data_IF_117845465510
#
_entry.id   IF_117845465510
#
_cell.length_a   1.000
_cell.length_b   1.000
_cell.length_c   1.000
_cell.angle_alpha   90.00
_cell.angle_beta   90.00
_cell.angle_gamma   90.00
#
_symmetry.space_group_name_H-M   'P 1'
#
loop_
_entity.id
_entity.type
_entity.pdbx_description
1 polymer ?
#
# COMPACT_ATOMS: atom_id res chain seq x y z
N UNK A 1 0.73 -18.29 -16.60
CA UNK A 1 0.51 -17.87 -17.71
C UNK A 1 -0.56 -17.15 -18.09
N UNK A 2 -0.83 -15.98 -18.24
CA UNK A 2 -2.36 -15.40 -18.59
C UNK A 2 -2.76 -15.91 -19.48
N UNK A 3 -4.16 -15.76 -19.75
CA UNK A 3 -4.59 -16.44 -20.87
C UNK A 3 -4.99 -14.97 -21.88
N UNK A 4 -5.32 -14.30 -21.06
CA UNK A 4 -6.42 -13.10 -21.75
C UNK A 4 -5.66 -11.80 -21.76
N UNK A 5 -4.50 -11.33 -20.83
CA UNK A 5 -3.61 -10.46 -20.49
C UNK A 5 -2.66 -10.40 -21.74
N UNK A 6 -2.08 -9.11 -22.74
CA UNK A 6 -1.24 -8.93 -23.46
C UNK A 6 0.16 -8.98 -22.95
N UNK A 7 0.99 -9.83 -23.53
CA UNK A 7 2.41 -10.21 -22.81
C UNK A 7 2.97 -8.77 -22.27
N UNK A 8 2.82 -7.68 -22.85
CA UNK A 8 3.33 -6.24 -22.37
C UNK A 8 3.39 -6.04 -21.21
N UNK A 9 2.09 -6.85 -20.76
CA UNK A 9 1.13 -6.19 -19.36
C UNK A 9 2.08 -7.34 -18.29
N UNK A 10 2.25 -8.61 -18.60
CA UNK A 10 2.84 -9.64 -17.34
C UNK A 10 3.86 -9.12 -16.38
N UNK A 11 4.31 -7.93 -16.95
CA UNK A 11 5.69 -7.47 -15.44
C UNK A 11 4.53 -7.17 -15.03
N UNK A 12 3.98 -6.09 -15.25
CA UNK A 12 3.34 -4.76 -14.26
C UNK A 12 2.47 -5.45 -13.54
N UNK A 13 1.76 -6.65 -14.06
CA UNK A 13 0.34 -7.34 -13.77
C UNK A 13 1.07 -8.61 -12.24
N UNK A 14 2.48 -8.58 -12.70
CA UNK A 14 2.75 -9.74 -11.73
C UNK A 14 3.77 -8.32 -10.46
N UNK A 15 4.14 -7.54 -10.78
CA UNK A 15 4.39 -6.59 -9.50
C UNK A 15 3.32 -6.13 -8.75
N UNK A 16 2.43 -5.80 -9.11
CA UNK A 16 0.85 -5.54 -9.05
C UNK A 16 0.26 -6.46 -7.80
N UNK A 17 0.20 -7.71 -8.33
CA UNK A 17 0.47 -8.72 -7.28
C UNK A 17 1.13 -9.40 -6.48
N UNK A 18 2.23 -9.33 -6.33
CA UNK A 18 3.66 -8.96 -5.29
C UNK A 18 3.14 -7.72 -4.46
N UNK A 19 2.96 -6.79 -5.06
CA UNK A 19 2.85 -5.55 -4.43
C UNK A 19 1.54 -6.08 -3.37
N UNK A 20 0.46 -6.58 -3.66
CA UNK A 20 -0.68 -7.01 -2.98
C UNK A 20 -0.57 -8.01 -2.15
N UNK A 21 0.47 -9.00 -2.40
CA UNK A 21 0.99 -9.79 -1.56
C UNK A 21 1.55 -9.64 -0.50
N UNK A 22 2.48 -8.45 -0.42
CA UNK A 22 3.21 -8.01 0.54
C UNK A 22 2.23 -7.11 1.76
N UNK A 23 1.28 -6.34 1.05
CA UNK A 23 0.25 -5.39 1.74
C UNK A 23 -0.28 -6.36 3.13
N UNK A 24 -0.83 -7.99 2.07
CA UNK A 24 -1.84 -9.05 2.17
C UNK A 24 -1.03 -9.85 3.99
N UNK A 25 0.39 -9.65 3.29
CA UNK A 25 1.23 -10.27 4.92
C UNK A 25 1.40 -9.35 5.86
N UNK A 26 1.34 -7.76 5.80
CA UNK A 26 1.38 -7.19 6.79
C UNK A 26 0.42 -7.34 7.31
N UNK A 27 -1.20 -7.70 7.04
CA UNK A 27 -2.07 -7.67 7.88
C UNK A 27 -1.65 -9.22 8.58
N UNK A 28 -1.91 -10.17 7.83
CA UNK A 28 -1.49 -11.49 8.45
C UNK A 28 -0.22 -11.56 10.03
N UNK A 29 0.62 -10.67 9.68
CA UNK A 29 1.57 -10.05 10.85
C UNK A 29 0.96 -9.27 11.83
N UNK A 30 0.01 -8.53 11.62
CA UNK A 30 -0.72 -7.81 12.10
C UNK A 30 -1.57 -8.61 13.23
N UNK A 31 -2.31 -9.86 12.59
CA UNK A 31 -3.03 -10.52 14.05
C UNK A 31 -2.32 -11.41 14.56
N UNK A 32 -1.37 -12.11 13.38
CA UNK A 32 -0.62 -13.00 14.82
C UNK A 32 0.44 -12.22 15.54
N UNK A 33 0.61 -11.21 15.59
CA UNK A 33 1.48 -10.10 16.62
C UNK A 33 0.83 -9.32 17.16
N UNK A 34 -0.71 -9.96 16.62
CA UNK A 34 -1.93 -8.56 17.65
C UNK A 34 -1.11 -7.36 18.11
N UNK A 35 -0.36 -6.74 16.90
CA UNK A 35 0.00 -5.30 16.32
C UNK A 35 -1.22 -4.02 16.76
N UNK A 36 -2.40 -4.29 16.87
CA UNK A 36 -3.62 -3.40 17.34
C UNK A 36 -4.21 -3.36 18.56
N UNK A 37 -3.13 -4.48 19.53
CA UNK A 37 -3.72 -4.23 20.55
C UNK A 37 -2.31 -3.44 21.54
N UNK A 38 -3.35 -2.78 22.40
CA UNK A 38 -2.72 -1.71 23.24
C UNK A 38 -2.84 -2.49 25.20
N UNK A 39 -1.21 -2.69 25.43
CA UNK A 39 -1.72 -2.77 27.20
C UNK A 39 -1.76 -2.01 28.17
N UNK A 40 -2.25 -1.34 29.00
CA UNK A 40 -2.79 -0.11 29.99
C UNK A 40 -2.64 -0.97 31.33
N UNK A 41 -1.58 -0.61 31.92
CA UNK A 41 -1.26 -0.54 33.43
C UNK A 41 -1.66 0.76 34.55
N UNK A 42 -3.24 0.58 34.91
CA UNK A 42 -3.58 1.47 35.86
C UNK A 42 -2.64 1.90 37.67
N UNK A 43 -3.02 2.71 37.13
CA UNK A 43 -1.94 2.82 38.80
C UNK A 43 -3.12 2.22 40.34
N UNK A 44 -4.17 2.37 40.32
CA UNK A 44 -5.31 2.54 41.23
C UNK A 44 -6.31 1.41 40.70
N UNK A 45 -7.22 0.77 41.79
CA UNK A 45 -8.15 -0.35 41.70
C UNK A 45 -9.61 1.21 41.48
N UNK A 46 -9.24 2.26 41.60
CA UNK A 46 -10.63 2.99 41.45
C UNK A 46 -10.39 3.86 40.04
N UNK A 47 -9.09 4.01 39.06
CA UNK A 47 -9.39 3.92 37.56
C UNK A 47 -9.72 2.93 37.51
N UNK A 48 -9.06 1.54 37.37
CA UNK A 48 -9.73 0.55 37.01
C UNK A 48 -11.66 0.08 36.78
N UNK A 49 -12.06 0.46 37.81
CA UNK A 49 -13.22 0.62 38.05
C UNK A 49 -14.18 1.81 37.30
N UNK A 50 -13.15 3.13 37.39
CA UNK A 50 -14.27 3.63 36.28
C UNK A 50 -14.02 3.67 35.19
N UNK A 51 -12.56 2.79 34.45
CA UNK A 51 -12.79 2.35 32.84
C UNK A 51 -13.77 1.84 33.02
N UNK A 52 -13.86 0.38 33.61
CA UNK A 52 -14.82 -0.76 33.58
C UNK A 52 -16.41 -0.21 33.21
N UNK A 53 -16.47 1.18 33.87
CA UNK A 53 -18.15 2.21 33.54
C UNK A 53 -17.70 2.71 32.67
N UNK A 54 -17.15 3.33 31.73
CA UNK A 54 -17.05 4.45 30.92
C UNK A 54 -17.49 3.67 28.94
N UNK A 55 -18.96 4.54 28.59
CA UNK A 55 -18.75 4.37 27.27
C UNK A 55 -18.34 4.51 26.45
N UNK A 56 -17.48 5.79 26.21
CA UNK A 56 -16.28 6.01 25.61
C UNK A 56 -14.82 5.95 25.95
N UNK A 57 -14.17 4.89 25.45
CA UNK A 57 -12.86 4.44 25.92
C UNK A 57 -12.33 5.42 26.05
N UNK A 58 -12.05 6.34 24.32
CA UNK A 58 -10.86 7.22 23.96
C UNK A 58 -10.94 8.34 24.92
N UNK A 59 -12.28 9.23 24.77
CA UNK A 59 -12.61 10.11 25.97
C UNK A 59 -11.89 9.64 27.45
N UNK A 60 -12.43 8.85 27.60
CA UNK A 60 -11.71 8.15 29.31
C UNK A 60 -10.38 8.40 28.88
N UNK A 61 -9.06 7.68 28.43
CA UNK A 61 -8.15 7.57 28.00
C UNK A 61 -7.47 9.25 27.94
N UNK A 62 -7.96 10.00 27.45
CA UNK A 62 -7.17 11.28 26.88
C UNK A 62 -7.51 12.43 28.65
N UNK A 63 -8.67 12.19 29.40
CA UNK A 63 -8.95 12.58 30.61
C UNK A 63 -7.84 12.17 31.74
N UNK A 64 -7.26 10.79 32.08
CA UNK A 64 -6.84 10.38 32.34
C UNK A 64 -5.19 10.27 32.22
N UNK A 65 -4.78 10.90 31.72
CA UNK A 65 -2.68 11.22 30.96
C UNK A 65 -2.77 9.65 30.26
N UNK A 66 -3.84 9.10 29.42
CA UNK A 66 -3.02 8.04 28.85
C UNK A 66 -3.51 8.26 27.50
N UNK A 67 -3.05 9.96 26.69
CA UNK A 67 -3.45 10.07 25.39
C UNK A 67 -2.72 9.32 24.52
N UNK A 68 -1.50 9.41 24.75
CA UNK A 68 0.16 8.55 23.54
C UNK A 68 -0.93 7.35 23.99
N UNK A 69 -0.97 6.45 24.51
CA UNK A 69 -2.14 5.35 23.93
C UNK A 69 -3.17 4.87 23.43
N UNK A 70 -3.93 6.47 23.60
CA UNK A 70 -5.44 6.51 23.17
C UNK A 70 -5.07 6.61 21.47
N UNK A 71 -4.12 7.54 21.19
CA UNK A 71 -3.68 7.89 19.51
C UNK A 71 -2.98 6.62 18.91
N UNK A 72 -2.63 5.77 19.73
CA UNK A 72 -1.41 4.86 18.99
C UNK A 72 -2.46 3.11 18.80
N UNK A 73 -3.35 3.41 19.99
CA UNK A 73 -4.17 2.40 19.62
C UNK A 73 -5.12 2.48 18.67
N UNK A 74 -5.69 3.84 18.48
CA UNK A 74 -6.31 4.76 17.37
C UNK A 74 -5.83 4.08 15.37
N UNK A 75 -4.38 4.77 15.91
CA UNK A 75 -3.27 4.59 15.03
C UNK A 75 -3.23 3.35 14.20
N UNK A 76 -3.10 1.95 15.21
CA UNK A 76 -3.01 0.88 14.70
C UNK A 76 -4.05 0.51 14.24
N UNK A 77 -5.08 0.49 14.61
CA UNK A 77 -6.58 0.10 14.39
C UNK A 77 -7.02 0.06 13.08
N UNK A 78 -7.14 1.70 13.09
CA UNK A 78 -7.47 2.42 11.75
C UNK A 78 -6.65 2.38 10.96
N UNK A 79 -4.92 2.25 10.65
CA UNK A 79 -4.23 1.50 9.65
C UNK A 79 -4.82 0.46 8.90
N UNK A 80 -4.31 -0.96 10.02
CA UNK A 80 -5.12 -1.81 9.49
C UNK A 80 -6.73 -2.63 8.97
N UNK A 81 -7.30 -1.80 9.84
CA UNK A 81 -8.58 -2.33 9.28
C UNK A 81 -9.05 -1.04 7.80
N UNK A 82 -8.48 -0.38 7.59
CA UNK A 82 -8.12 0.54 6.31
C UNK A 82 -7.21 -0.02 5.18
N UNK A 83 -6.30 -0.84 5.57
CA UNK A 83 -5.87 -1.86 4.44
C UNK A 83 -6.54 -2.67 4.16
N UNK A 84 -7.09 -3.32 5.37
CA UNK A 84 -7.93 -4.60 4.71
C UNK A 84 -8.85 -4.24 4.24
N UNK A 85 -9.79 -2.91 4.14
CA UNK A 85 -10.38 -2.83 2.85
C UNK A 85 -9.80 -2.26 1.81
N UNK A 86 -8.82 -1.85 1.69
CA UNK A 86 -8.08 -1.62 0.83
C UNK A 86 -7.88 -2.73 -0.25
N UNK A 87 -7.10 -3.92 0.08
CA UNK A 87 -6.92 -5.22 0.14
C UNK A 87 -7.93 -5.84 -0.63
N UNK A 88 -9.15 -5.31 -0.06
CA UNK A 88 -10.49 -6.63 -0.97
C UNK A 88 -10.77 -5.70 -2.22
N UNK A 89 -11.02 -4.54 -2.16
CA UNK A 89 -10.53 -3.98 -3.49
C UNK A 89 -9.65 -4.42 -4.30
N UNK A 90 -8.73 -3.56 -3.86
CA UNK A 90 -7.52 -3.93 -4.88
C UNK A 90 -7.14 -4.85 -5.81
N UNK A 91 -7.03 -6.11 -4.96
CA UNK A 91 -7.30 -7.60 -5.33
C UNK A 91 -8.20 -7.87 -6.94
N UNK A 92 -9.10 -7.58 -6.17
CA UNK A 92 -10.64 -7.54 -6.89
C UNK A 92 -10.11 -6.50 -8.56
N UNK A 93 -10.04 -5.27 -8.17
CA UNK A 93 -9.66 -4.61 -9.61
C UNK A 93 -8.40 -5.61 -10.16
N UNK A 94 -7.42 -5.76 -9.66
CA UNK A 94 -6.10 -6.31 -10.54
C UNK A 94 -6.28 -7.58 -11.12
N UNK A 95 -7.65 -8.68 -10.68
CA UNK A 95 -8.31 -9.34 -11.25
C UNK A 95 -8.95 -9.34 -12.44
N UNK A 96 -10.12 -8.42 -12.06
CA UNK A 96 -10.86 -7.78 -13.34
C UNK A 96 -9.87 -7.08 -14.30
N UNK A 97 -9.14 -6.98 -14.25
CA UNK A 97 -7.87 -6.03 -15.44
C UNK A 97 -7.38 -7.47 -16.06
N UNK A 98 -6.96 -8.31 -15.63
CA UNK A 98 -6.06 -9.42 -16.07
C UNK A 98 -7.04 -10.16 -17.46
N UNK A 99 -8.23 -10.39 -16.97
CA UNK A 99 -9.32 -10.87 -17.42
C UNK A 99 -9.92 -9.86 -18.64
N UNK A 100 -9.52 -8.63 -18.64
CA UNK A 100 -10.22 -8.12 -19.87
C UNK A 100 -11.45 -7.12 -19.28
N UNK A 101 -11.41 -7.31 -17.97
CA UNK A 101 -13.01 -6.70 -17.51
C UNK A 101 -12.26 -5.13 -16.76
N UNK A 102 -11.89 -4.11 -17.62
CA UNK A 102 -11.18 -2.82 -17.49
C UNK A 102 -12.48 -1.96 -16.46
N UNK A 103 -13.91 -1.51 -17.38
CA UNK A 103 -14.27 -1.06 -16.35
C UNK A 103 -14.77 -1.60 -15.02
N UNK A 104 -14.84 -2.89 -14.77
CA UNK A 104 -15.25 -3.11 -13.62
C UNK A 104 -14.19 -3.11 -12.65
N UNK A 105 -12.68 -2.98 -13.51
CA UNK A 105 -11.51 -3.02 -12.68
C UNK A 105 -11.37 -1.71 -12.03
N UNK A 106 -12.14 -0.54 -13.06
CA UNK A 106 -11.70 1.35 -12.60
C UNK A 106 -12.75 1.25 -11.31
N UNK A 107 -14.04 0.81 -11.28
CA UNK A 107 -14.97 0.85 -10.47
C UNK A 107 -14.52 0.36 -9.26
N UNK A 108 -13.90 -0.51 -8.51
CA UNK A 108 -12.99 -1.15 -7.80
C UNK A 108 -12.16 -0.56 -7.44
N UNK A 109 -11.54 0.19 -8.41
CA UNK A 109 -10.11 0.81 -7.95
C UNK A 109 -10.46 2.26 -7.49
N UNK A 110 -11.87 3.08 -7.45
CA UNK A 110 -11.97 4.60 -6.71
C UNK A 110 -11.57 4.20 -5.67
N UNK A 111 -12.81 3.21 -4.74
CA UNK A 111 -12.68 3.42 -3.17
C UNK A 111 -11.23 3.13 -2.65
N UNK A 112 -10.64 2.39 -3.05
CA UNK A 112 -8.92 2.05 -2.41
C UNK A 112 -7.83 3.05 -2.77
N UNK A 113 -7.53 3.80 -4.12
CA UNK A 113 -6.73 4.45 -4.22
C UNK A 113 -7.21 6.18 -3.78
N UNK A 114 -8.56 6.16 -4.05
CA UNK A 114 -8.98 7.46 -3.58
C UNK A 114 -9.24 7.94 -2.35
N UNK A 115 -9.53 7.20 -1.58
CA UNK A 115 -10.46 7.55 -0.38
C UNK A 115 -9.49 7.02 0.77
N UNK A 116 -9.44 5.35 0.72
CA UNK A 116 -9.11 4.82 1.66
C UNK A 116 -7.43 5.12 1.94
N UNK A 117 -6.72 5.16 0.49
CA UNK A 117 -5.18 5.71 0.75
C UNK A 117 -4.90 7.63 1.20
N UNK A 118 -5.90 7.96 1.05
CA UNK A 118 -6.01 9.72 1.75
C UNK A 118 -6.10 9.50 2.88
N UNK A 119 -7.02 8.78 3.65
CA UNK A 119 -7.18 8.47 4.91
C UNK A 119 -5.91 7.73 5.81
N UNK A 120 -5.26 6.65 5.03
CA UNK A 120 -3.95 6.63 5.67
C UNK A 120 -2.71 7.45 5.22
N UNK A 121 -2.67 8.37 4.12
CA UNK A 121 -1.69 9.40 4.11
C UNK A 121 -2.48 10.57 5.11
N UNK A 122 -3.33 10.74 5.37
CA UNK A 122 -3.79 11.75 6.70
C UNK A 122 -3.03 11.42 8.21
N UNK A 123 -3.30 9.79 8.30
CA UNK A 123 -2.81 9.62 9.31
C UNK A 123 -0.85 9.33 9.42
N UNK A 124 -0.73 9.68 8.46
CA UNK A 124 0.86 9.16 8.23
C UNK A 124 1.18 10.53 8.46
N UNK A 125 0.96 11.95 7.53
CA UNK A 125 1.08 13.16 8.12
C UNK A 125 0.57 13.91 9.07
N UNK A 126 -0.01 13.40 9.81
CA UNK A 126 -0.77 14.16 11.06
C UNK A 126 -1.98 13.19 11.92
N UNK A 127 -1.10 12.39 12.42
CA UNK A 127 -2.26 11.38 13.13
C UNK A 127 -2.76 12.09 14.60
N UNK A 128 -2.67 13.15 15.01
CA UNK A 128 -3.19 14.15 15.90
C UNK A 128 -4.47 14.71 15.86
N UNK A 129 -4.22 15.42 14.24
CA UNK A 129 -5.02 16.46 13.68
C UNK A 129 -6.05 15.19 13.29
N UNK A 130 -5.91 13.92 12.52
CA UNK A 130 -6.57 12.76 12.33
C UNK A 130 -7.43 12.50 13.36
N UNK A 131 -6.89 12.11 14.43
CA UNK A 131 -7.53 11.44 15.79
C UNK A 131 -8.37 12.27 16.39
N UNK A 132 -7.97 13.55 16.84
CA UNK A 132 -9.09 14.52 17.28
C UNK A 132 -10.16 14.67 16.25
N UNK A 133 -10.18 14.92 14.70
CA UNK A 133 -10.84 14.91 13.79
C UNK A 133 -12.25 13.74 14.04
N UNK A 134 -11.33 12.71 13.49
CA UNK A 134 -12.38 11.43 13.33
C UNK A 134 -13.54 11.11 15.00
N UNK A 135 -13.27 11.37 16.04
CA UNK A 135 -13.67 11.36 17.36
C UNK A 135 -14.24 12.16 17.65
N UNK A 136 -13.87 13.50 17.37
CA UNK A 136 -14.67 14.73 18.01
C UNK A 136 -15.00 16.02 17.24
N UNK A 137 -15.03 15.50 15.89
CA UNK A 137 -15.86 16.74 14.71
C UNK A 137 -16.85 16.13 14.10
N UNK A 138 -17.66 16.81 13.44
CA UNK A 138 -19.16 16.28 12.75
C UNK A 138 -18.08 15.38 11.58
N UNK A 139 -19.31 14.26 10.90
CA UNK A 139 -18.71 13.37 9.91
C UNK A 139 -18.10 14.27 8.60
N UNK A 140 -18.51 15.60 7.97
CA UNK A 140 -18.47 16.31 7.13
C UNK A 140 -16.86 16.95 6.94
N UNK A 141 -16.18 16.48 8.82
CA UNK A 141 -14.64 17.27 8.72
C UNK A 141 -13.92 16.10 8.45
N UNK A 142 -14.60 15.04 8.03
CA UNK A 142 -13.59 14.19 8.19
C UNK A 142 -14.12 13.19 7.01
N UNK A 143 -15.05 13.18 6.22
CA UNK A 143 -15.19 12.74 4.78
C UNK A 143 -14.61 13.28 3.84
N UNK A 144 -13.28 12.54 3.57
CA UNK A 144 -12.81 13.20 2.15
C UNK A 144 -12.60 13.54 1.23
N UNK A 145 -13.85 13.16 1.15
CA UNK A 145 -14.61 13.88 -0.34
C UNK A 145 -14.99 14.84 -0.32
N UNK A 146 -15.72 15.49 0.71
CA UNK A 146 -16.31 16.67 1.33
C UNK A 146 -14.79 17.72 0.58
N UNK A 147 -15.29 17.80 -0.68
CA UNK A 147 -14.28 19.48 -1.42
C UNK A 147 -14.30 20.48 -0.69
N UNK A 148 -14.90 20.81 -0.09
CA UNK A 148 -15.43 22.54 0.92
C UNK A 148 -14.09 22.03 1.80
N UNK A 149 -13.87 21.05 2.49
CA UNK A 149 -12.93 20.56 3.98
C UNK A 149 -11.74 19.89 2.79
N UNK A 150 -11.48 19.13 2.54
CA UNK A 150 -10.72 18.60 1.39
C UNK A 150 -10.63 19.18 -0.25
N UNK A 151 -10.09 20.35 0.28
CA UNK A 151 -9.57 21.07 -0.81
C UNK A 151 -8.11 20.81 -1.38
N UNK A 152 -8.20 21.06 -3.04
CA UNK A 152 -7.35 20.61 -3.47
C UNK A 152 -5.59 20.87 -2.80
N UNK A 153 -5.65 22.18 -2.34
CA UNK A 153 -4.18 22.69 -1.59
C UNK A 153 -4.52 21.66 -0.03
N UNK A 154 -5.39 21.01 0.66
CA UNK A 154 -5.30 20.70 1.92
C UNK A 154 -4.71 19.34 1.27
N UNK A 155 -5.40 18.56 0.05
CA UNK A 155 -4.94 17.11 -0.16
C UNK A 155 -3.73 17.07 -0.80
N UNK A 156 -3.10 18.35 -1.59
CA UNK A 156 -1.52 18.09 -1.55
C UNK A 156 -0.87 18.23 -0.44
N UNK A 157 -1.15 18.97 0.36
CA UNK A 157 -0.31 18.85 1.70
C UNK A 157 -0.34 17.77 2.20
N UNK A 158 -1.55 17.03 2.54
CA UNK A 158 -1.37 15.97 3.64
C UNK A 158 -0.51 15.01 2.31
N UNK A 159 -0.34 14.74 1.13
CA UNK A 159 0.05 13.87 0.15
C UNK A 159 2.05 14.19 0.24
N UNK A 160 1.70 15.47 0.16
CA UNK A 160 2.91 15.62 0.77
C UNK A 160 4.01 15.70 1.76
N UNK A 161 3.45 15.36 2.89
CA UNK A 161 3.77 15.48 4.36
C UNK A 161 3.77 14.04 4.57
N UNK A 162 2.64 13.33 4.16
CA UNK A 162 3.04 11.67 4.37
C UNK A 162 4.02 11.04 3.55
N UNK A 163 4.33 11.71 1.96
CA UNK A 163 5.32 11.67 1.13
C UNK A 163 7.29 11.37 1.88
N UNK A 164 6.85 12.74 2.52
CA UNK A 164 8.54 12.65 3.52
C UNK A 164 8.40 12.34 4.56
N UNK A 165 7.32 11.54 5.02
CA UNK A 165 7.26 10.83 6.13
C UNK A 165 7.48 9.21 5.45
N UNK A 166 8.25 9.03 4.73
CA UNK A 166 8.80 7.80 3.88
C UNK A 166 9.83 7.55 3.17
N UNK A 167 10.59 6.37 2.90
CA UNK A 167 11.93 6.52 1.94
C UNK A 167 11.45 7.64 0.59
N UNK A 168 10.79 6.75 0.07
CA UNK A 168 10.88 6.92 -1.53
C UNK A 168 9.38 8.10 -1.92
N UNK A 169 8.64 8.41 -1.18
CA UNK A 169 7.65 8.64 -1.63
C UNK A 169 7.03 10.04 -1.65
N UNK A 170 8.51 10.95 -1.40
CA UNK A 170 8.18 12.20 -1.76
C UNK A 170 9.05 12.18 -3.48
N UNK A 171 10.02 11.14 -3.41
CA UNK A 171 10.62 11.02 -5.22
C UNK A 171 9.26 10.40 -6.06
N UNK A 172 8.47 9.42 -5.25
CA UNK A 172 7.76 8.93 -6.23
C UNK A 172 6.35 10.00 -6.30
N UNK A 173 6.16 10.83 -5.64
CA UNK A 173 5.33 11.84 -5.44
C UNK A 173 5.78 13.15 -6.69
N UNK A 174 6.66 12.77 -7.28
CA UNK A 174 7.68 14.19 -8.11
C UNK A 174 6.57 14.78 -8.74
N UNK A 175 6.41 16.60 -8.82
CA UNK A 175 5.87 17.43 -9.25
C UNK A 175 4.45 16.99 -8.94
N UNK A 176 3.56 16.63 -7.92
CA UNK A 176 2.70 16.34 -7.28
C UNK A 176 2.11 15.24 -7.95
N UNK A 177 2.69 13.93 -8.50
CA UNK A 177 1.90 13.48 -9.93
C UNK A 177 0.83 12.80 -9.33
N UNK A 178 1.65 12.08 -7.86
CA UNK A 178 0.17 11.11 -6.89
C UNK A 178 -0.77 11.87 -7.01
N UNK A 179 -1.18 13.22 -6.61
CA UNK A 179 -2.27 14.19 -6.68
C UNK A 179 -2.96 14.19 -8.13
N UNK A 180 -1.96 14.63 -9.06
CA UNK A 180 -2.92 14.40 -10.52
C UNK A 180 -3.10 13.00 -10.73
N UNK A 181 -2.50 11.95 -10.48
CA UNK A 181 -3.22 10.79 -10.65
C UNK A 181 -4.63 10.55 -10.31
N UNK A 182 -4.77 10.83 -8.92
CA UNK A 182 -6.23 10.92 -8.16
C UNK A 182 -7.10 11.80 -8.35
N UNK A 183 -6.56 12.81 -8.28
CA UNK A 183 -7.19 14.10 -7.51
C UNK A 183 -7.91 14.96 -8.78
N UNK A 184 -6.87 15.27 -9.88
CA UNK A 184 -7.02 15.94 -11.04
C UNK A 184 -7.76 15.46 -11.98
N UNK A 185 -8.81 15.89 -12.11
CA UNK A 185 -10.22 15.80 -13.14
C UNK A 185 -9.80 16.90 -14.64
N UNK A 186 -9.00 17.31 -14.47
CA UNK A 186 -8.51 18.59 -15.81
C UNK A 186 -7.61 17.79 -16.69
N UNK A 187 -6.33 17.32 -15.66
CA UNK A 187 -5.56 16.56 -17.05
C UNK A 187 -6.02 14.89 -17.16
N UNK A 188 -5.34 15.17 -18.96
CA UNK A 188 -5.61 13.29 -19.21
C UNK A 188 -5.05 12.33 -18.83
N UNK A 189 -3.94 12.69 -17.56
CA UNK A 189 -3.57 11.59 -16.53
C UNK A 189 -4.19 11.72 -15.66
N UNK A 190 -5.41 12.11 -15.49
CA UNK A 190 -6.23 11.91 -13.94
C UNK A 190 -7.26 10.58 -13.99
N UNK A 191 -7.53 10.09 -12.90
CA UNK A 191 -8.42 8.85 -12.87
C UNK A 191 -9.72 9.14 -12.34
N UNK A 192 -9.91 10.43 -12.23
CA UNK A 192 -11.06 11.20 -11.19
C UNK A 192 -12.08 10.87 -12.73
N UNK A 193 -11.87 10.95 -14.00
CA UNK A 193 -12.54 11.02 -15.44
C UNK A 193 -13.24 9.53 -15.19
N UNK A 194 -12.14 8.90 -15.54
CA UNK A 194 -12.38 7.32 -15.77
C UNK A 194 -13.13 6.51 -14.44
N UNK A 195 -12.78 6.89 -13.93
CA UNK A 195 -13.77 6.26 -12.22
C UNK A 195 -15.33 7.03 -12.81
N UNK A 196 -15.37 7.89 -12.76
CA UNK A 196 -16.91 8.78 -13.25
C UNK A 196 -17.40 7.49 -14.58
N UNK A 197 -16.89 7.87 -15.47
CA UNK A 197 -17.35 7.12 -16.43
C UNK A 197 -17.67 5.50 -16.28
N UNK A 198 -16.87 4.57 -15.87
CA UNK A 198 -16.62 3.50 -15.28
C UNK A 198 -18.33 3.09 -13.98
N UNK A 199 -18.42 4.19 -13.18
CA UNK A 199 -19.72 4.46 -11.96
C UNK A 199 -20.83 4.72 -13.02
N UNK A 200 -21.23 5.66 -13.30
CA UNK A 200 -22.04 6.54 -13.88
C UNK A 200 -22.50 5.80 -15.42
N UNK A 201 -23.84 5.69 -15.78
CA UNK A 201 -23.87 5.04 -17.01
C UNK A 201 -24.13 6.88 -17.68
N UNK A 202 -24.82 8.32 -16.94
CA UNK A 202 -24.91 9.11 -17.65
C UNK A 202 -24.64 10.00 -16.53
N UNK A 203 -23.99 11.18 -16.64
CA UNK A 203 -23.54 12.10 -15.77
C UNK A 203 -23.37 13.90 -16.32
N UNK A 204 -23.99 14.72 -15.94
CA UNK A 204 -24.23 15.97 -16.16
C UNK A 204 -23.10 17.08 -15.28
N UNK A 205 -22.18 16.01 -14.79
CA UNK A 205 -21.05 16.78 -13.95
C UNK A 205 -20.14 17.81 -15.29
N UNK A 206 -20.22 19.12 -14.97
CA UNK A 206 -19.23 19.97 -16.05
C UNK A 206 -17.89 19.27 -16.76
N UNK A 207 -16.98 18.57 -15.53
CA UNK A 207 -15.90 18.19 -15.86
C UNK A 207 -15.70 16.71 -16.86
N UNK A 208 -16.80 15.76 -16.92
CA UNK A 208 -16.99 14.55 -17.04
C UNK A 208 -17.84 14.17 -17.40
N UNK A 209 -19.02 15.17 -17.81
CA UNK A 209 -20.13 14.78 -18.90
C UNK A 209 -20.18 14.11 -20.01
N UNK A 210 -20.95 13.34 -19.64
CA UNK A 210 -21.60 12.01 -20.57
C UNK A 210 -21.76 12.65 -22.26
N UNK A 211 -21.12 11.88 -23.22
CA UNK A 211 -21.69 12.60 -24.33
C UNK A 211 -22.74 12.58 -25.18
N UNK A 212 -23.91 13.32 -25.69
CA UNK A 212 -24.84 12.78 -26.31
C UNK A 212 -25.09 11.89 -26.99
N UNK A 213 -26.04 11.11 -26.56
CA UNK A 213 -26.48 9.81 -27.34
C UNK A 213 -25.43 9.07 -26.76
N UNK A 214 -24.87 9.02 -25.91
CA UNK A 214 -23.76 8.02 -25.34
C UNK A 214 -24.35 7.68 -23.63
N UNK A 215 -23.81 6.47 -23.46
CA UNK A 215 -23.87 5.81 -22.08
C UNK A 215 -22.66 5.28 -21.24
N UNK A 216 -21.93 5.98 -21.59
CA UNK A 216 -20.22 5.79 -21.23
C UNK A 216 -19.88 4.54 -21.68
N UNK A 217 -19.22 3.44 -21.24
CA UNK A 217 -18.69 2.27 -21.41
C UNK A 217 -19.60 1.17 -21.74
N UNK A 218 -20.63 1.45 -21.73
CA UNK A 218 -21.98 0.87 -22.52
C UNK A 218 -21.32 0.44 -24.31
N UNK A 219 -20.81 1.45 -24.57
CA UNK A 219 -20.46 1.72 -26.27
C UNK A 219 -19.13 1.54 -26.22
N UNK A 220 -18.39 1.11 -25.56
CA UNK A 220 -17.05 1.10 -25.26
C UNK A 220 -16.70 0.02 -26.56
N UNK A 221 -15.92 0.15 -27.51
CA UNK A 221 -15.61 -1.14 -28.54
C UNK A 221 -13.83 -1.48 -27.70
N UNK A 222 -13.33 -2.67 -28.47
CA UNK A 222 -11.69 -3.28 -28.40
C UNK A 222 -10.80 -2.08 -28.42
N UNK A 223 -10.68 -1.15 -29.11
CA UNK A 223 -9.70 0.14 -29.58
C UNK A 223 -9.97 0.57 -28.32
N UNK A 224 -11.25 1.59 -27.62
CA UNK A 224 -11.36 1.87 -25.83
C UNK A 224 -11.34 0.94 -25.04
N UNK A 225 -11.45 -0.04 -25.30
CA UNK A 225 -11.31 -0.99 -24.05
C UNK A 225 -9.19 -1.08 -23.92
N UNK A 226 -8.49 -1.11 -25.27
CA UNK A 226 -7.17 -1.48 -25.29
C UNK A 226 -6.68 -0.62 -24.46
N UNK A 227 -7.12 0.92 -24.60
CA UNK A 227 -6.80 1.72 -24.38
C UNK A 227 -6.73 2.10 -22.91
N UNK A 228 -7.83 1.54 -22.15
CA UNK A 228 -8.24 1.89 -21.08
C UNK A 228 -7.34 0.77 -19.95
N UNK A 229 -7.05 -0.02 -20.48
CA UNK A 229 -6.28 -1.27 -20.50
C UNK A 229 -5.01 -0.92 -19.99
N UNK A 230 -4.41 -0.42 -21.35
CA UNK A 230 -2.66 0.34 -21.54
C UNK A 230 -2.81 1.31 -20.19
N UNK A 231 -3.28 2.33 -20.11
CA UNK A 231 -3.59 3.13 -19.37
C UNK A 231 -3.76 2.96 -17.65
N UNK A 232 -4.48 1.41 -17.27
CA UNK A 232 -4.48 1.06 -15.84
C UNK A 232 -3.09 0.22 -15.49
N UNK A 233 -2.60 -0.52 -16.51
CA UNK A 233 -1.10 -0.75 -15.90
C UNK A 233 -0.01 0.24 -16.20
N UNK A 234 -0.59 1.36 -17.18
CA UNK A 234 0.68 2.76 -16.69
C UNK A 234 0.67 3.04 -15.46
N UNK A 235 -0.55 3.79 -14.65
CA UNK A 235 -0.88 4.28 -13.86
C UNK A 235 -0.42 3.63 -12.43
N UNK A 236 -1.36 2.33 -12.74
CA UNK A 236 -1.31 1.43 -11.40
C UNK A 236 -0.35 1.04 -10.78
N UNK A 237 0.72 0.56 -11.65
CA UNK A 237 2.27 0.67 -10.77
C UNK A 237 2.74 1.20 -10.48
N UNK A 238 2.64 2.42 -10.63
CA UNK A 238 3.25 3.72 -9.74
C UNK A 238 2.51 4.17 -8.48
N UNK A 239 1.53 4.00 -8.72
CA UNK A 239 0.42 4.21 -7.52
C UNK A 239 0.30 3.50 -6.64
N UNK A 240 0.81 1.98 -6.72
CA UNK A 240 0.93 0.87 -5.68
C UNK A 240 2.28 0.93 -5.42
N UNK A 241 3.57 1.34 -6.34
CA UNK A 241 4.91 1.66 -5.66
C UNK A 241 4.37 2.51 -4.03
N UNK A 242 3.63 3.75 -4.44
CA UNK A 242 3.22 4.81 -3.56
C UNK A 242 2.71 4.77 -2.08
N UNK A 243 1.73 3.44 -2.90
CA UNK A 243 0.93 2.69 -1.53
C UNK A 243 2.03 1.84 -0.63
N UNK A 244 2.78 1.06 -0.84
CA UNK A 244 3.58 0.82 -0.28
C UNK A 244 4.52 1.13 0.38
N UNK A 245 5.02 2.60 0.35
CA UNK A 245 5.97 3.47 1.22
C UNK A 245 4.77 4.34 1.82
N UNK A 246 3.38 4.26 2.05
CA UNK A 246 2.72 4.54 3.17
C UNK A 246 2.45 3.13 3.72
N UNK A 247 1.66 2.42 3.75
CA UNK A 247 1.78 1.06 3.95
C UNK A 247 3.00 0.96 5.25
N UNK A 248 4.25 0.87 4.52
CA UNK A 248 5.38 0.38 4.87
C UNK A 248 5.53 1.48 6.18
N UNK A 249 5.89 2.60 5.84
CA UNK A 249 6.18 3.76 6.99
C UNK A 249 4.92 3.65 8.20
N UNK A 250 3.54 3.19 7.89
CA UNK A 250 2.66 3.16 9.23
C UNK A 250 3.07 1.78 9.62
N UNK A 251 3.26 0.38 8.88
CA UNK A 251 3.57 -0.63 9.73
C UNK A 251 4.76 -0.67 10.18
N UNK A 252 6.04 0.04 10.05
CA UNK A 252 7.18 0.20 11.12
C UNK A 252 7.24 0.87 12.07
N UNK A 253 5.83 1.58 12.43
CA UNK A 253 5.38 2.23 13.43
C UNK A 253 4.91 1.15 14.93
N UNK A 254 3.82 0.02 14.22
CA UNK A 254 3.52 -0.98 14.82
C UNK A 254 4.23 -1.52 14.83
N UNK A 255 5.25 -1.94 14.48
CA UNK A 255 5.90 -3.04 14.71
C UNK A 255 7.34 -2.73 14.61
N UNK A 256 8.54 -3.73 15.07
CA UNK A 256 10.16 -3.78 15.27
C UNK A 256 10.34 -3.87 14.30
N UNK A 257 11.17 -3.44 13.18
CA UNK A 257 11.49 -4.28 12.35
C UNK A 257 13.49 -3.81 12.21
N UNK A 258 14.20 -4.42 11.89
CA UNK A 258 15.68 -4.11 11.87
C UNK A 258 16.35 -3.82 11.06
N UNK A 259 17.14 -2.95 11.16
CA UNK A 259 17.55 -2.41 9.61
C UNK A 259 17.98 -2.64 8.48
N UNK A 260 18.63 -3.95 8.72
CA UNK A 260 18.83 -4.92 7.83
C UNK A 260 17.44 -5.61 6.76
N UNK A 261 16.13 -5.91 7.62
CA UNK A 261 15.24 -6.34 7.04
C UNK A 261 14.72 -5.39 6.63
N UNK A 262 14.50 -4.25 6.73
CA UNK A 262 13.78 -2.71 6.14
C UNK A 262 15.03 -2.50 5.22
N UNK A 263 16.25 -2.52 4.69
CA UNK A 263 16.74 -2.51 3.85
C UNK A 263 16.70 -3.59 3.02
N UNK A 264 16.40 -4.58 3.15
CA UNK A 264 16.29 -5.98 2.28
C UNK A 264 14.65 -5.56 1.60
N UNK A 265 13.92 -5.51 2.34
CA UNK A 265 12.01 -5.64 1.90
C UNK A 265 12.32 -4.00 0.65
N UNK A 266 12.80 -2.98 0.96
CA UNK A 266 13.04 -1.89 0.09
C UNK A 266 13.73 -2.19 -0.95
N UNK A 267 15.21 -2.78 -1.31
CA UNK A 267 15.70 -3.56 -2.44
C UNK A 267 14.66 -4.16 -3.06
N UNK A 268 14.57 -5.22 -2.43
CA UNK A 268 13.39 -6.26 -3.64
C UNK A 268 12.49 -5.54 -4.14
N UNK A 269 11.28 -4.45 -3.57
CA UNK A 269 10.37 -3.69 -4.01
C UNK A 269 10.77 -2.66 -5.06
N UNK A 270 12.21 -1.82 -4.86
CA UNK A 270 12.32 -1.07 -5.82
C UNK A 270 13.08 -1.92 -7.09
N UNK A 271 13.62 -3.29 -6.91
CA UNK A 271 14.34 -3.85 -7.92
C UNK A 271 13.01 -3.95 -8.87
N UNK A 272 11.85 -4.95 -8.29
CA UNK A 272 10.87 -4.89 -8.99
C UNK A 272 10.00 -3.74 -9.56
N UNK A 273 9.67 -3.29 -8.99
CA UNK A 273 9.26 -1.78 -9.45
C UNK A 273 10.12 -0.60 -10.57
N UNK A 274 11.33 -1.16 -10.63
CA UNK A 274 12.27 -0.89 -11.68
C UNK A 274 12.15 -2.00 -12.83
N UNK A 275 11.81 -2.81 -12.87
CA UNK A 275 11.78 -3.92 -13.73
C UNK A 275 10.26 -3.58 -14.77
N UNK A 276 9.59 -2.79 -13.82
CA UNK A 276 7.87 -2.55 -14.52
C UNK A 276 8.68 -1.65 -15.41
N UNK A 277 9.90 -1.06 -15.47
CA UNK A 277 9.75 0.55 -16.36
C UNK A 277 11.67 0.69 -16.76
N UNK A 278 11.71 -0.90 -17.92
CA UNK A 278 13.32 -0.98 -17.92
C UNK A 278 13.91 0.26 -19.26
N UNK A 279 12.84 1.11 -19.71
CA UNK A 279 13.37 2.28 -20.59
C UNK A 279 13.80 3.41 -19.74
N UNK A 280 13.53 3.45 -18.01
CA UNK A 280 14.05 4.39 -17.38
C UNK A 280 15.05 4.53 -17.07
N UNK A 281 16.39 5.00 -17.35
CA UNK A 281 17.88 4.61 -17.03
C UNK A 281 17.64 5.05 -15.71
N UNK A 282 17.07 5.96 -14.94
CA UNK A 282 17.36 6.54 -13.48
C UNK A 282 16.87 5.47 -12.32
N UNK A 283 15.82 4.72 -12.89
CA UNK A 283 15.61 3.55 -12.28
C UNK A 283 16.41 2.15 -12.49
N UNK A 284 17.51 2.45 -13.08
CA UNK A 284 18.40 1.19 -12.82
C UNK A 284 19.20 0.91 -12.29
N UNK A 285 19.95 1.60 -11.28
CA UNK A 285 20.32 1.45 -10.05
C UNK A 285 19.36 0.91 -9.18
N UNK A 286 18.22 1.39 -8.88
CA UNK A 286 17.11 0.44 -7.94
C UNK A 286 17.33 -0.79 -8.45
N UNK A 287 17.36 -1.68 -9.47
CA UNK A 287 17.31 -2.96 -10.01
C UNK A 287 18.84 -3.57 -9.45
N UNK A 288 19.98 -2.96 -9.06
CA UNK A 288 21.27 -2.98 -8.93
C UNK A 288 21.67 -3.29 -7.24
N UNK A 289 20.03 -2.81 -6.34
CA UNK A 289 20.54 -3.04 -4.95
C UNK A 289 20.86 -4.45 -4.43
N UNK A 290 19.96 -5.12 -4.55
CA UNK A 290 20.05 -6.23 -4.17
C UNK A 290 21.44 -6.91 -4.29
N UNK A 291 22.45 -6.43 -5.48
CA UNK A 291 23.99 -7.01 -6.07
C UNK A 291 24.32 -6.55 -4.57
N UNK A 292 24.18 -4.95 -4.59
CA UNK A 292 25.26 -4.09 -3.46
C UNK A 292 24.42 -4.69 -2.60
N UNK A 293 23.48 -5.03 -1.50
CA UNK A 293 23.07 -5.45 -0.54
C UNK A 293 23.96 -6.99 -0.29
N UNK A 294 23.99 -7.98 -1.25
CA UNK A 294 24.13 -9.21 -1.18
C UNK A 294 26.17 -9.14 -0.97
N UNK A 295 26.93 -8.06 -1.76
CA UNK A 295 28.29 -7.57 -1.62
C UNK A 295 28.79 -7.21 0.16
N UNK A 296 27.60 -6.50 0.36
CA UNK A 296 28.23 -5.63 1.46
C UNK A 296 27.57 -7.52 2.81
N UNK A 297 26.77 -8.07 2.37
CA UNK A 297 26.66 -9.00 3.50
C UNK A 297 28.05 -9.75 3.77
N UNK A 298 28.57 -10.15 2.42
CA UNK A 298 29.38 -10.83 2.47
C UNK A 298 31.09 -10.09 2.55
N UNK A 299 30.58 -9.00 2.21
CA UNK A 299 32.46 -8.31 2.72
C UNK A 299 32.13 -8.28 4.58
N UNK A 300 31.11 -8.16 5.03
CA UNK A 300 31.16 -7.84 6.50
C UNK A 300 30.67 -9.46 7.23
N UNK A 301 31.15 -10.73 6.39
CA UNK A 301 30.59 -11.99 6.87
C UNK A 301 29.11 -12.18 7.46
N UNK A 302 28.13 -11.71 6.96
CA UNK A 302 26.53 -11.80 7.62
C UNK A 302 26.55 -12.99 6.28
N UNK A 303 26.08 -13.93 7.59
CA UNK A 303 24.82 -14.79 6.63
C UNK A 303 23.61 -14.51 7.01
N UNK A 304 22.79 -13.98 6.26
CA UNK A 304 20.99 -14.27 6.46
C UNK A 304 20.56 -15.69 6.22
N UNK A 305 19.14 -16.07 6.93
CA UNK A 305 18.20 -17.03 6.83
C UNK A 305 17.25 -16.73 7.36
N UNK A 306 16.22 -17.48 6.71
CA UNK A 306 14.85 -17.18 6.85
C UNK A 306 14.16 -18.97 6.75
N UNK A 307 13.25 -18.87 7.65
CA UNK A 307 12.57 -19.88 7.93
C UNK A 307 12.01 -20.37 6.75
N UNK A 308 11.65 -21.74 6.06
CA UNK A 308 10.88 -22.22 4.78
C UNK A 308 9.98 -22.61 6.07
N UNK A 309 8.37 -22.20 5.03
CA UNK A 309 7.20 -22.20 5.75
C UNK A 309 6.84 -23.36 5.54
N UNK A 310 7.43 -24.51 4.73
CA UNK A 310 6.61 -25.71 4.88
C UNK A 310 7.45 -26.91 5.99
N UNK A 311 8.82 -26.57 6.52
CA UNK A 311 9.97 -27.48 7.00
C UNK A 311 10.72 -26.92 8.09
N UNK A 312 10.09 -25.68 8.08
CA UNK A 312 10.96 -24.64 9.28
C UNK A 312 12.51 -24.59 8.93
N UNK A 313 13.28 -25.28 8.28
CA UNK A 313 14.49 -24.84 8.10
C UNK A 313 14.71 -23.84 7.46
N UNK A 314 16.40 -23.15 7.71
CA UNK A 314 16.74 -22.27 7.52
C UNK A 314 17.23 -22.33 5.96
N UNK A 315 16.82 -21.38 5.03
CA UNK A 315 17.06 -21.03 3.61
C UNK A 315 17.82 -20.17 3.94
N UNK A 316 19.45 -20.14 3.50
CA UNK A 316 20.53 -19.06 3.50
C UNK A 316 20.10 -18.21 2.04
N UNK A 317 20.37 -16.58 2.37
CA UNK A 317 20.20 -15.96 1.43
C UNK A 317 21.59 -15.62 0.07
N UNK A 318 21.07 -16.24 -0.57
CA UNK A 318 22.52 -16.36 -1.57
C UNK A 318 22.36 -15.41 -2.72
N UNK A 319 23.45 -14.73 -3.62
CA UNK A 319 22.93 -14.22 -4.60
C UNK A 319 21.62 -14.70 -5.77
N UNK A 320 21.73 -15.90 -5.97
CA UNK A 320 20.46 -16.66 -6.75
C UNK A 320 19.56 -16.26 -6.15
N UNK A 321 19.31 -17.05 -4.88
CA UNK A 321 18.23 -16.73 -4.15
C UNK A 321 17.47 -15.20 -4.50
N UNK A 322 18.50 -14.23 -3.93
CA UNK A 322 17.85 -12.91 -4.05
C UNK A 322 17.78 -12.23 -5.52
N UNK A 323 17.99 -12.94 -6.46
CA UNK A 323 17.66 -13.04 -7.80
C UNK A 323 16.27 -13.42 -7.99
N UNK A 324 16.13 -14.74 -7.57
CA UNK A 324 14.49 -15.32 -7.43
C UNK A 324 13.70 -14.37 -6.30
N UNK A 325 13.90 -13.97 -5.53
CA UNK A 325 13.51 -13.15 -4.91
C UNK A 325 13.04 -11.94 -5.64
N UNK A 326 13.66 -11.15 -6.35
CA UNK A 326 13.59 -9.84 -7.39
C UNK A 326 12.69 -10.63 -8.54
N UNK A 327 13.01 -11.56 -9.27
CA UNK A 327 12.34 -12.25 -10.35
C UNK A 327 11.06 -13.02 -10.92
N UNK A 328 11.15 -13.89 -9.50
CA UNK A 328 10.22 -14.91 -9.38
C UNK A 328 9.56 -14.76 -7.91
N UNK A 329 8.32 -15.57 -7.63
CA UNK A 329 7.28 -15.33 -6.52
C UNK A 329 7.84 -16.58 -5.43
N UNK A 330 8.43 -17.62 -5.79
CA UNK A 330 8.82 -18.17 -4.57
C UNK A 330 10.25 -19.31 -4.76
N UNK A 331 10.89 -19.08 -4.12
CA UNK A 331 12.13 -20.19 -3.85
C UNK A 331 11.97 -21.66 -3.54
N UNK A 332 12.76 -22.27 -4.13
CA UNK A 332 12.67 -23.62 -3.74
C UNK A 332 13.60 -23.77 -1.97
N UNK A 333 12.92 -24.49 -1.16
CA UNK A 333 13.81 -24.88 -0.32
C UNK A 333 14.38 -26.27 -0.61
N UNK A 334 15.73 -26.01 0.15
CA UNK A 334 17.04 -26.91 -0.60
C UNK A 334 17.00 -28.49 0.45
N UNK A 335 15.86 -28.26 1.13
CA UNK A 335 15.79 -29.34 2.20
C UNK A 335 14.44 -30.35 1.85
N UNK A 336 13.46 -29.69 1.88
CA UNK A 336 12.35 -30.23 1.83
C UNK A 336 11.69 -30.26 0.28
N UNK A 337 12.62 -29.45 -1.22
CA UNK A 337 11.82 -29.45 -1.97
C UNK A 337 10.71 -28.67 -2.74
N UNK A 338 10.07 -27.95 -1.79
CA UNK A 338 8.76 -27.37 -1.91
C UNK A 338 9.15 -25.88 -1.91
N UNK A 339 8.04 -25.39 -2.92
CA UNK A 339 8.01 -23.79 -3.10
C UNK A 339 8.10 -23.03 -1.75
N UNK A 340 8.82 -22.37 -1.44
CA UNK A 340 8.64 -21.11 -0.29
C UNK A 340 8.35 -19.68 -1.17
N UNK A 341 6.78 -19.20 -0.30
CA UNK A 341 6.20 -17.87 -1.31
C UNK A 341 7.43 -17.03 -0.36
N UNK A 342 7.91 -15.77 -1.15
CA UNK A 342 8.24 -15.25 -1.02
C UNK A 342 8.29 -13.52 -0.92
N UNK A 343 6.83 -13.28 -1.37
CA UNK A 343 5.95 -12.75 -1.78
C UNK A 343 4.99 -12.15 -0.51
N UNK A 344 6.48 -11.49 0.44
CA UNK A 344 6.14 -11.20 2.46
C UNK A 344 6.68 -9.59 2.46
N UNK A 345 6.51 -9.19 3.53
CA UNK A 345 7.28 -8.09 4.43
C UNK A 345 8.50 -9.11 5.60
N UNK A 346 9.37 -8.94 5.24
CA UNK A 346 9.96 -9.75 6.00
C UNK A 346 10.71 -8.90 7.40
N UNK A 347 10.24 -8.90 8.54
CA UNK A 347 10.11 -8.98 10.12
C UNK A 347 11.29 -9.40 11.03
N UNK A 348 10.96 -10.66 10.98
CA UNK A 348 11.90 -11.38 11.84
C UNK A 348 12.74 -12.31 11.14
N UNK A 349 13.91 -12.01 11.74
CA UNK A 349 15.54 -12.39 11.11
C UNK A 349 16.12 -13.43 12.28
N UNK A 350 16.87 -14.44 11.19
CA UNK A 350 18.18 -15.52 12.01
C UNK A 350 19.27 -15.07 11.10
N UNK A 351 19.99 -13.96 11.70
CA UNK A 351 21.60 -13.90 11.14
C UNK A 351 22.75 -14.54 12.25
N UNK A 352 23.68 -15.24 11.69
CA UNK A 352 24.47 -15.52 12.56
C UNK A 352 25.53 -14.85 12.25
N UNK A 353 26.73 -14.03 12.57
CA UNK A 353 28.11 -14.00 11.83
C UNK A 353 28.89 -15.56 11.41
N UNK A 354 29.78 -15.50 10.54
CA UNK A 354 30.39 -16.91 10.25
C UNK A 354 31.46 -16.92 11.47
#
# INVERSE_FOLDING_TARGET
MYEILPKEYWKKQDYLLYAYDVLRDMLKQADSKKLSNVTIKFNDIKETQSFEKTDDIFKWLDFNGYHDKALNLFSNHIFFLLLKDFCYYIYESISCAERGKVTVAYSLLRKPIRDNLLYMEWLLADHEEFYHTFLHKPIEEYDVSNYKIFTRDRIKKIIKEAGEKTHMGEAINYNNLVYTFRFNGKEEIGLQRIWNQSMHLVTTSPNYKTEKNNLNFVFADEEVWNDYWRYYYFTLPQLMAYVLEICESLFVKAVKVDSFNLFLNRCIRYAKYADVYPSVDLLKELKSQPNILYKTMKDSGIVYKFKCEHCEENIKLTLEVLDEMVDRWSVYCSSCYKEHNICKYYTDSNYSNE
#
